data_IF_412317970866
#
_entry.id   IF_412317970866
#
_cell.length_a   1.000
_cell.length_b   1.000
_cell.length_c   1.000
_cell.angle_alpha   90.00
_cell.angle_beta   90.00
_cell.angle_gamma   90.00
#
_symmetry.space_group_name_H-M   'P 1'
#
loop_
_entity.id
_entity.type
_entity.pdbx_description
1 polymer ?
#
# COMPACT_ATOMS: atom_id res chain seq x y z
N UNK A 1 -35.97 -24.52 -69.04
CA UNK A 1 -36.97 -24.99 -69.21
C UNK A 1 -37.91 -25.53 -68.33
N UNK A 2 -39.06 -25.42 -69.78
CA UNK A 2 -40.56 -25.89 -69.18
C UNK A 2 -41.72 -25.06 -68.06
N UNK A 3 -42.42 -24.49 -68.09
CA UNK A 3 -43.60 -24.59 -68.88
C UNK A 3 -44.85 -25.67 -68.30
N UNK A 4 -45.99 -25.30 -68.07
CA UNK A 4 -46.95 -23.71 -68.13
C UNK A 4 -48.20 -24.78 -67.78
N UNK A 5 -49.46 -24.03 -67.87
CA UNK A 5 -51.00 -23.89 -67.73
C UNK A 5 -51.47 -23.23 -66.60
N UNK A 6 -52.33 -22.28 -66.80
CA UNK A 6 -53.81 -21.78 -67.99
C UNK A 6 -54.46 -22.69 -66.84
N UNK A 7 -56.02 -21.96 -67.22
CA UNK A 7 -57.28 -22.02 -66.92
C UNK A 7 -57.93 -20.92 -66.55
N UNK A 8 -58.88 -20.23 -67.36
CA UNK A 8 -60.20 -19.03 -67.16
C UNK A 8 -60.97 -19.89 -66.53
N UNK A 9 -62.27 -18.76 -65.78
CA UNK A 9 -63.35 -18.96 -65.29
C UNK A 9 -64.22 -18.01 -65.29
N UNK A 10 -65.06 -17.70 -66.50
CA UNK A 10 -66.11 -15.97 -66.87
C UNK A 10 -67.77 -16.55 -65.89
N UNK A 11 -67.90 -15.12 -65.61
CA UNK A 11 -68.95 -14.48 -65.66
C UNK A 11 -70.65 -14.66 -64.67
N UNK A 12 -71.19 -13.70 -64.01
CA UNK A 12 -72.25 -13.68 -63.45
C UNK A 12 -72.72 -12.14 -63.30
N UNK A 13 -72.70 -11.46 -63.95
CA UNK A 13 -73.50 -10.52 -64.78
C UNK A 13 -74.71 -9.79 -63.42
N UNK A 14 -74.73 -8.84 -62.93
CA UNK A 14 -76.61 -8.00 -62.55
C UNK A 14 -76.30 -7.08 -62.35
N UNK A 15 -77.01 -5.83 -63.18
CA UNK A 15 -77.42 -4.80 -63.54
C UNK A 15 -79.12 -4.74 -63.10
N UNK A 16 -79.37 -3.22 -62.84
CA UNK A 16 -78.86 -1.58 -63.32
C UNK A 16 -79.40 -0.66 -62.54
N UNK A 17 -78.42 0.43 -62.83
CA UNK A 17 -79.64 2.07 -62.43
C UNK A 17 -80.04 2.80 -61.89
N UNK A 18 -80.63 3.87 -61.55
CA UNK A 18 -79.42 5.26 -62.05
C UNK A 18 -80.02 6.71 -61.21
N UNK A 19 -78.76 7.36 -60.54
CA UNK A 19 -79.32 8.30 -59.65
C UNK A 19 -78.46 9.33 -59.49
N UNK A 20 -78.58 10.34 -60.55
CA UNK A 20 -77.91 11.78 -60.63
C UNK A 20 -77.34 12.33 -59.44
N UNK A 21 -76.23 12.86 -59.68
CA UNK A 21 -75.54 14.59 -58.86
C UNK A 21 -75.68 14.55 -57.32
N UNK A 22 -74.47 14.57 -56.73
CA UNK A 22 -73.76 16.36 -56.58
C UNK A 22 -72.10 16.34 -56.53
N UNK A 23 -71.81 16.76 -57.41
CA UNK A 23 -70.36 17.59 -57.03
C UNK A 23 -70.79 18.53 -56.10
N UNK A 24 -69.87 17.51 -54.64
CA UNK A 24 -69.30 18.80 -53.34
C UNK A 24 -67.91 18.14 -53.45
N UNK A 25 -67.19 19.44 -53.56
CA UNK A 25 -66.29 19.98 -52.89
C UNK A 25 -65.26 19.27 -52.58
N UNK A 26 -63.77 18.67 -53.49
CA UNK A 26 -62.78 18.97 -52.52
C UNK A 26 -62.26 19.84 -51.58
N UNK A 27 -62.96 19.87 -50.21
CA UNK A 27 -62.08 20.57 -49.35
C UNK A 27 -60.65 20.69 -49.33
N UNK A 28 -60.59 21.82 -50.28
CA UNK A 28 -59.15 22.74 -50.80
C UNK A 28 -58.24 22.95 -48.83
N UNK A 29 -57.63 21.77 -48.16
CA UNK A 29 -56.72 21.96 -47.63
C UNK A 29 -56.69 23.47 -47.67
N UNK A 30 -56.28 24.16 -46.54
CA UNK A 30 -55.56 25.49 -46.30
C UNK A 30 -54.46 25.79 -47.38
N UNK A 31 -53.83 26.42 -48.01
CA UNK A 31 -52.39 26.62 -48.61
C UNK A 31 -51.37 26.97 -47.40
N UNK A 32 -50.84 25.75 -46.56
CA UNK A 32 -49.89 26.46 -45.18
C UNK A 32 -50.24 25.54 -44.34
N UNK A 33 -50.99 24.39 -44.68
CA UNK A 33 -50.60 23.04 -43.53
C UNK A 33 -49.67 22.22 -43.79
N UNK A 34 -48.50 22.17 -42.83
CA UNK A 34 -47.40 21.59 -42.81
C UNK A 34 -47.57 19.82 -43.00
N UNK A 35 -46.78 19.55 -44.18
CA UNK A 35 -46.90 17.86 -44.25
C UNK A 35 -46.81 17.49 -43.32
N UNK A 36 -47.35 16.33 -43.56
CA UNK A 36 -47.32 15.15 -41.64
C UNK A 36 -45.57 15.29 -41.81
N UNK A 37 -44.99 14.84 -42.98
CA UNK A 37 -43.22 15.00 -42.89
C UNK A 37 -42.64 16.34 -42.13
N UNK A 38 -43.03 17.58 -42.18
CA UNK A 38 -42.92 18.69 -41.65
C UNK A 38 -43.18 18.43 -40.26
N UNK A 39 -43.99 18.05 -39.43
CA UNK A 39 -44.67 18.13 -38.66
C UNK A 39 -43.90 17.16 -37.63
N UNK A 40 -43.21 16.42 -38.43
CA UNK A 40 -42.57 15.29 -37.76
C UNK A 40 -41.15 16.13 -37.25
N UNK A 41 -40.37 16.79 -38.37
CA UNK A 41 -39.25 17.61 -37.62
C UNK A 41 -39.29 18.25 -37.43
N UNK A 42 -40.08 19.08 -37.09
CA UNK A 42 -40.36 20.27 -36.14
C UNK A 42 -40.66 19.59 -35.05
N UNK A 43 -41.19 18.69 -34.76
CA UNK A 43 -41.66 17.76 -33.53
C UNK A 43 -40.41 17.24 -32.95
N UNK A 44 -39.24 16.98 -33.68
CA UNK A 44 -37.92 15.99 -33.12
C UNK A 44 -37.04 17.10 -33.19
N UNK A 45 -37.44 18.34 -33.80
CA UNK A 45 -35.80 19.23 -33.45
C UNK A 45 -36.82 19.80 -31.79
N UNK A 46 -37.73 20.16 -31.62
CA UNK A 46 -38.06 20.92 -30.56
C UNK A 46 -37.80 19.71 -29.29
N UNK A 47 -37.91 18.37 -29.46
CA UNK A 47 -37.17 17.48 -28.74
C UNK A 47 -35.64 17.03 -28.50
N UNK A 48 -35.09 17.82 -29.26
CA UNK A 48 -33.62 18.07 -29.51
C UNK A 48 -33.25 19.53 -28.61
N UNK A 49 -33.92 20.86 -28.68
CA UNK A 49 -34.11 22.10 -28.01
C UNK A 49 -34.07 21.42 -26.56
N UNK A 50 -35.34 20.60 -26.00
CA UNK A 50 -35.34 20.20 -24.92
C UNK A 50 -34.41 19.55 -24.16
N UNK A 51 -33.81 18.34 -25.15
CA UNK A 51 -32.54 17.37 -24.82
C UNK A 51 -31.26 18.61 -24.19
N UNK A 52 -31.23 19.35 -25.12
CA UNK A 52 -29.82 20.54 -25.14
C UNK A 52 -30.50 21.26 -23.52
N UNK A 53 -31.39 22.14 -23.57
CA UNK A 53 -31.84 22.85 -22.70
C UNK A 53 -31.49 21.79 -21.04
N UNK A 54 -32.02 20.52 -20.71
CA UNK A 54 -32.25 19.78 -19.92
C UNK A 54 -30.54 19.61 -19.27
N UNK A 55 -30.04 18.89 -20.53
CA UNK A 55 -28.41 18.97 -20.23
C UNK A 55 -27.71 20.18 -19.72
N UNK A 56 -28.34 21.10 -20.15
CA UNK A 56 -27.01 22.62 -19.53
C UNK A 56 -27.39 23.00 -18.46
N UNK A 57 -28.99 22.62 -18.11
CA UNK A 57 -28.95 22.86 -16.51
C UNK A 57 -28.86 22.13 -15.76
N UNK A 58 -28.52 20.75 -15.96
CA UNK A 58 -27.74 19.88 -14.88
C UNK A 58 -26.22 20.28 -14.93
N UNK A 59 -25.69 20.32 -16.32
CA UNK A 59 -24.13 21.13 -16.37
C UNK A 59 -24.12 21.96 -15.60
N UNK A 60 -25.01 22.86 -15.61
CA UNK A 60 -24.85 24.09 -14.84
C UNK A 60 -25.03 23.94 -12.82
N UNK A 61 -26.00 23.10 -13.11
CA UNK A 61 -26.50 22.54 -11.40
C UNK A 61 -25.27 21.78 -10.83
N UNK A 62 -24.12 20.92 -11.53
CA UNK A 62 -23.19 20.45 -11.19
C UNK A 62 -22.41 21.29 -10.84
N UNK A 63 -21.80 22.56 -11.43
CA UNK A 63 -21.10 23.30 -11.50
C UNK A 63 -20.62 24.19 -10.69
N UNK A 64 -22.30 24.38 -10.12
CA UNK A 64 -22.93 25.45 -8.78
C UNK A 64 -22.56 24.65 -7.52
N UNK A 65 -22.59 23.60 -7.56
CA UNK A 65 -21.99 22.50 -6.48
C UNK A 65 -20.86 22.13 -6.15
N UNK A 66 -20.07 22.29 -7.32
CA UNK A 66 -18.74 21.69 -7.25
C UNK A 66 -17.76 21.91 -5.82
N UNK A 67 -17.95 23.19 -5.09
CA UNK A 67 -17.54 22.82 -3.55
C UNK A 67 -18.17 21.87 -2.55
N UNK A 68 -19.21 21.75 -3.17
CA UNK A 68 -20.30 20.71 -2.23
C UNK A 68 -19.52 19.36 -2.34
N UNK A 69 -19.55 18.94 -4.23
CA UNK A 69 -19.27 17.67 -4.30
C UNK A 69 -18.17 17.30 -4.13
N UNK A 70 -16.81 17.96 -3.91
CA UNK A 70 -15.52 17.84 -3.54
C UNK A 70 -15.02 17.10 -2.04
N UNK A 71 -16.51 17.68 -1.04
CA UNK A 71 -16.46 16.83 0.19
C UNK A 71 -16.96 15.67 0.49
N UNK A 72 -17.97 15.30 -0.65
CA UNK A 72 -18.43 14.20 -0.62
C UNK A 72 -17.46 12.43 -0.05
N UNK A 73 -18.44 11.67 0.64
CA UNK A 73 -18.25 10.68 0.50
C UNK A 73 -17.68 9.68 -0.73
N UNK A 74 -16.68 8.67 -1.10
CA UNK A 74 -16.60 8.07 -1.89
C UNK A 74 -18.15 7.43 -2.68
N UNK A 75 -18.67 6.95 -1.63
CA UNK A 75 -20.28 6.10 -1.90
C UNK A 75 -21.20 7.32 -2.31
N UNK A 76 -21.16 8.31 -1.68
CA UNK A 76 -22.32 9.40 -2.36
C UNK A 76 -21.64 9.99 -3.83
N UNK A 77 -20.69 10.11 -4.38
CA UNK A 77 -19.71 10.67 -5.48
C UNK A 77 -20.40 9.33 -6.42
N UNK A 78 -20.43 7.77 -6.47
CA UNK A 78 -20.72 6.85 -6.92
C UNK A 78 -22.26 7.20 -7.27
N UNK A 79 -22.76 7.29 -6.08
CA UNK A 79 -24.68 7.27 -6.48
C UNK A 79 -24.39 8.31 -7.35
N UNK A 80 -23.89 10.04 -7.26
CA UNK A 80 -24.17 11.21 -8.05
C UNK A 80 -24.07 10.69 -9.78
N UNK A 81 -22.58 10.18 -9.70
CA UNK A 81 -21.82 9.72 -10.92
C UNK A 81 -22.83 8.80 -11.54
N UNK A 82 -23.49 8.07 -11.05
CA UNK A 82 -24.66 6.82 -11.45
C UNK A 82 -25.43 7.30 -12.01
N UNK A 83 -26.32 8.36 -11.33
CA UNK A 83 -28.14 8.82 -11.63
C UNK A 83 -27.42 9.84 -12.43
N UNK A 84 -26.69 10.58 -12.98
CA UNK A 84 -26.07 12.01 -13.92
C UNK A 84 -25.87 10.94 -15.06
N UNK A 85 -25.14 9.66 -15.03
CA UNK A 85 -24.52 8.84 -16.50
C UNK A 85 -25.65 8.14 -17.05
N UNK A 86 -26.65 7.77 -15.87
CA UNK A 86 -28.26 7.60 -16.41
C UNK A 86 -28.92 8.26 -17.01
N UNK A 87 -29.05 9.81 -16.26
CA UNK A 87 -29.60 10.66 -17.10
C UNK A 87 -29.23 10.82 -18.92
N UNK A 88 -28.07 10.79 -18.35
CA UNK A 88 -26.77 10.99 -19.73
C UNK A 88 -27.34 10.29 -20.71
N UNK A 89 -27.40 8.60 -20.71
CA UNK A 89 -27.89 7.91 -21.76
C UNK A 89 -29.30 7.88 -21.89
N UNK A 90 -30.03 8.85 -21.59
CA UNK A 90 -31.64 8.40 -21.63
C UNK A 90 -31.33 9.37 -22.81
N UNK A 91 -31.02 11.07 -22.16
CA UNK A 91 -30.86 12.04 -23.44
C UNK A 91 -30.49 12.04 -24.46
N UNK A 92 -29.29 11.02 -24.63
CA UNK A 92 -28.70 10.39 -26.00
C UNK A 92 -29.38 9.52 -26.90
N UNK A 93 -30.23 8.72 -26.24
CA UNK A 93 -30.96 8.34 -27.06
C UNK A 93 -32.21 8.96 -27.38
N UNK A 94 -33.01 9.56 -26.42
CA UNK A 94 -33.76 10.97 -27.45
C UNK A 94 -33.51 11.83 -28.31
N UNK A 95 -32.41 12.25 -28.32
CA UNK A 95 -32.23 13.43 -28.96
C UNK A 95 -31.31 12.91 -30.13
N UNK A 96 -30.70 11.46 -30.40
CA UNK A 96 -29.25 11.23 -31.56
C UNK A 96 -28.21 11.85 -31.03
N UNK A 97 -27.57 12.98 -30.06
CA UNK A 97 -27.03 13.97 -30.05
C UNK A 97 -26.09 13.54 -28.69
N UNK A 98 -24.90 13.52 -28.79
CA UNK A 98 -23.80 12.90 -27.47
C UNK A 98 -23.60 14.06 -26.89
N UNK A 99 -23.77 13.90 -25.44
CA UNK A 99 -24.08 15.05 -23.99
C UNK A 99 -22.39 15.29 -23.66
N UNK A 100 -21.32 15.79 -24.69
CA UNK A 100 -19.98 16.42 -24.41
C UNK A 100 -20.16 17.07 -23.32
N UNK A 101 -21.05 18.20 -23.09
CA UNK A 101 -20.61 19.40 -22.30
C UNK A 101 -20.91 18.59 -20.68
N UNK A 102 -22.19 17.96 -20.50
CA UNK A 102 -22.71 17.42 -19.43
C UNK A 102 -21.62 16.16 -18.89
N UNK A 103 -21.01 15.58 -20.14
CA UNK A 103 -19.61 14.60 -19.43
C UNK A 103 -18.31 15.21 -19.05
N UNK A 104 -17.98 15.97 -19.73
CA UNK A 104 -17.17 16.79 -19.22
C UNK A 104 -17.30 17.69 -18.06
N UNK A 105 -18.39 18.37 -18.03
CA UNK A 105 -18.27 18.52 -16.17
C UNK A 105 -18.65 17.31 -15.11
N UNK A 106 -19.28 16.35 -15.53
CA UNK A 106 -19.31 15.33 -14.65
C UNK A 106 -17.85 14.82 -14.33
N UNK A 107 -16.87 14.51 -15.59
CA UNK A 107 -15.29 14.41 -15.59
C UNK A 107 -14.49 15.27 -14.30
N UNK A 108 -14.77 16.66 -14.93
CA UNK A 108 -14.12 17.84 -13.62
C UNK A 108 -14.59 17.61 -12.32
N UNK A 109 -15.70 17.22 -12.13
CA UNK A 109 -16.39 17.05 -10.55
C UNK A 109 -15.82 15.84 -9.68
N UNK A 110 -15.70 14.80 -10.61
CA UNK A 110 -14.42 13.75 -9.91
C UNK A 110 -13.20 14.12 -9.93
N UNK A 111 -12.45 14.14 -11.02
CA UNK A 111 -11.25 14.97 -10.52
C UNK A 111 -11.17 16.19 -9.79
N UNK A 112 -12.21 17.09 -9.16
CA UNK A 112 -11.89 18.00 -7.96
C UNK A 112 -12.39 17.02 -6.96
N UNK A 113 -13.04 16.38 -7.37
CA UNK A 113 -12.82 15.46 -5.80
C UNK A 113 -11.65 14.44 -5.62
N UNK A 114 -10.85 14.16 -6.21
CA UNK A 114 -10.00 13.09 -5.93
C UNK A 114 -8.76 14.11 -5.82
N UNK A 115 -8.73 15.72 -6.29
CA UNK A 115 -7.90 16.43 -5.97
C UNK A 115 -7.81 16.87 -4.23
N UNK A 116 -8.94 17.35 -3.89
CA UNK A 116 -9.37 17.31 -2.46
C UNK A 116 -9.09 16.53 -1.45
N UNK A 117 -9.53 14.81 -1.88
CA UNK A 117 -9.11 14.08 -1.43
C UNK A 117 -8.10 13.27 -1.06
N UNK A 118 -6.98 14.08 -2.08
CA UNK A 118 -5.96 13.92 -1.69
C UNK A 118 -5.09 14.78 -1.26
N UNK A 119 -5.20 15.77 -1.24
CA UNK A 119 -4.59 16.65 -0.30
C UNK A 119 -5.61 16.58 1.30
N UNK A 120 -6.19 16.23 1.62
CA UNK A 120 -6.49 15.49 2.55
C UNK A 120 -5.45 14.69 3.07
N UNK A 121 -5.81 13.41 2.36
CA UNK A 121 -4.65 12.06 2.57
C UNK A 121 -2.85 12.97 2.38
N UNK A 122 -2.44 13.55 2.00
CA UNK A 122 -1.12 13.75 1.66
C UNK A 122 -1.03 15.45 3.44
N UNK A 123 -2.04 15.59 4.08
CA UNK A 123 -1.70 16.53 5.39
C UNK A 123 -2.24 15.17 6.45
N UNK A 124 -3.57 14.71 6.11
CA UNK A 124 -3.20 13.38 7.40
C UNK A 124 -2.15 12.75 7.55
N UNK A 125 -1.40 12.57 6.21
CA UNK A 125 -0.06 11.74 6.69
C UNK A 125 1.18 12.12 7.35
N UNK A 126 1.09 13.20 6.79
CA UNK A 126 2.05 14.16 7.29
C UNK A 126 1.84 14.46 8.74
N UNK A 127 0.68 14.41 9.22
CA UNK A 127 0.45 14.64 10.77
C UNK A 127 0.72 13.63 11.56
N UNK A 128 0.75 12.46 11.04
CA UNK A 128 0.39 11.34 11.45
C UNK A 128 1.82 11.14 11.28
N UNK A 129 2.63 11.23 10.29
CA UNK A 129 4.27 11.14 10.43
C UNK A 129 4.90 11.83 11.41
N UNK A 130 4.76 13.25 11.87
CA UNK A 130 5.14 14.35 12.59
C UNK A 130 4.87 14.05 14.10
N UNK A 131 3.49 12.86 14.41
CA UNK A 131 2.98 12.21 15.74
C UNK A 131 3.66 10.91 15.83
N UNK A 132 4.19 10.45 15.20
CA UNK A 132 4.88 9.25 14.96
C UNK A 132 5.52 8.70 16.12
N UNK A 133 5.26 7.52 16.91
CA UNK A 133 6.50 7.53 18.26
C UNK A 133 6.80 6.30 17.73
N UNK A 134 7.59 6.01 16.55
CA UNK A 134 7.38 4.38 16.44
C UNK A 134 7.57 3.33 16.89
N UNK A 135 6.52 3.20 17.35
CA UNK A 135 6.00 1.38 18.72
C UNK A 135 5.70 0.76 17.15
N UNK A 136 5.59 -0.51 17.65
CA UNK A 136 4.93 -1.54 17.22
C UNK A 136 3.08 -1.16 16.95
N UNK A 137 2.58 -1.16 15.94
CA UNK A 137 0.96 -0.69 16.24
C UNK A 137 0.27 -2.40 16.07
N UNK A 138 -0.86 -2.73 16.15
CA UNK A 138 -1.55 -4.27 15.82
C UNK A 138 -2.19 -3.94 14.92
N UNK A 139 -1.99 -5.00 13.90
CA UNK A 139 -2.62 -5.48 12.51
C UNK A 139 -3.75 -5.70 13.05
N UNK A 140 -5.40 -5.12 13.00
CA UNK A 140 -6.48 -5.82 12.85
C UNK A 140 -6.56 -6.90 11.92
N UNK A 141 -7.24 -8.04 12.02
CA UNK A 141 -7.74 -8.66 10.78
C UNK A 141 -8.63 -8.08 9.64
N UNK A 142 -9.40 -7.07 9.93
CA UNK A 142 -9.88 -6.18 8.77
C UNK A 142 -8.79 -6.15 7.98
N UNK A 143 -7.88 -5.19 8.29
CA UNK A 143 -6.03 -3.98 7.63
C UNK A 143 -5.59 -5.80 7.12
N UNK A 144 -5.45 -6.91 7.73
CA UNK A 144 -4.48 -8.00 6.78
C UNK A 144 -5.40 -8.57 6.22
N UNK A 145 -6.55 -8.67 6.28
CA UNK A 145 -7.60 -8.89 5.18
C UNK A 145 -7.76 -8.21 3.67
N UNK A 146 -7.32 -6.96 4.11
CA UNK A 146 -7.08 -5.97 3.20
C UNK A 146 -5.77 -6.39 2.59
N UNK A 147 -4.53 -6.07 3.12
CA UNK A 147 -3.59 -6.39 2.19
C UNK A 147 -3.34 -7.84 1.56
N UNK A 148 -4.20 -9.02 2.19
CA UNK A 148 -4.00 -10.29 1.99
C UNK A 148 -4.87 -9.91 0.11
N UNK A 149 -6.08 -9.49 0.47
CA UNK A 149 -6.72 -9.17 -1.04
C UNK A 149 -5.66 -8.52 -2.45
N UNK A 150 -5.37 -7.45 -1.63
CA UNK A 150 -4.19 -6.30 -2.61
C UNK A 150 -3.14 -7.68 -3.37
N UNK A 151 -2.80 -8.29 -2.38
CA UNK A 151 -1.62 -9.21 -2.85
C UNK A 151 -2.00 -10.18 -4.00
N UNK A 152 -3.19 -11.31 -3.50
CA UNK A 152 -4.09 -12.36 -4.31
C UNK A 152 -4.76 -11.52 -5.93
N UNK A 153 -4.18 -10.17 -5.49
CA UNK A 153 -5.21 -9.70 -6.95
C UNK A 153 -6.53 -9.66 -7.13
N UNK A 154 -7.07 -9.51 -5.82
CA UNK A 154 -8.10 -9.48 -5.59
C UNK A 154 -8.87 -7.50 -5.25
N UNK A 155 -8.03 -7.15 -4.88
CA UNK A 155 -7.69 -5.66 -4.81
C UNK A 155 -9.63 -4.81 -4.93
N UNK A 156 -9.92 -5.09 -5.90
CA UNK A 156 -11.19 -4.58 -6.57
C UNK A 156 -12.48 -5.74 -6.06
N UNK A 157 -12.00 -6.61 -5.98
CA UNK A 157 -13.42 -7.72 -5.41
C UNK A 157 -14.23 -6.76 -4.27
N UNK A 158 -16.15 -7.11 -4.43
CA UNK A 158 -16.81 -5.62 -3.04
C UNK A 158 -16.35 -7.16 -1.63
N UNK A 159 -16.28 -6.16 -0.48
CA UNK A 159 -16.26 -6.55 0.56
C UNK A 159 -17.27 -7.54 1.13
N UNK A 160 -17.09 -8.84 0.82
CA UNK A 160 -17.42 -9.74 1.54
C UNK A 160 -17.76 -9.83 3.14
N UNK A 161 -18.72 -9.18 3.76
CA UNK A 161 -19.12 -9.15 4.94
C UNK A 161 -19.50 -10.70 5.24
N UNK A 162 -18.67 -11.70 6.11
CA UNK A 162 -19.69 -12.65 6.76
C UNK A 162 -20.81 -11.92 7.23
N UNK A 163 -22.40 -12.03 6.81
CA UNK A 163 -23.26 -12.23 7.45
C UNK A 163 -23.38 -12.85 8.47
N UNK A 164 -23.56 -11.72 9.56
CA UNK A 164 -24.33 -12.39 10.93
C UNK A 164 -25.63 -12.78 10.55
N UNK A 165 -25.31 -14.39 10.23
CA UNK A 165 -26.94 -15.16 10.15
C UNK A 165 -27.75 -14.17 11.18
N UNK A 166 -28.51 -13.43 11.12
CA UNK A 166 -30.03 -13.20 12.14
C UNK A 166 -30.52 -14.47 11.80
N UNK A 167 -30.62 -14.94 12.78
CA UNK A 167 -31.65 -16.60 12.69
C UNK A 167 -33.04 -16.01 12.73
N UNK A 168 -33.71 -15.87 11.43
CA UNK A 168 -35.09 -15.74 11.89
C UNK A 168 -35.40 -18.23 11.31
N UNK A 169 -35.48 -18.00 12.92
CA UNK A 169 -36.46 -19.18 12.52
C UNK A 169 -37.59 -19.43 12.62
N UNK A 170 -37.74 -20.48 10.82
CA UNK A 170 -38.95 -20.58 10.76
C UNK A 170 -38.75 -22.61 9.87
N UNK A 171 -39.60 -23.15 11.32
CA UNK A 171 -39.79 -24.79 11.54
C UNK A 171 -40.26 -25.19 10.56
N UNK A 172 -39.57 -26.40 9.94
CA UNK A 172 -40.26 -27.29 9.65
C UNK A 172 -39.22 -28.70 10.10
N UNK A 173 -39.81 -29.04 10.94
CA UNK A 173 -40.14 -30.34 11.73
C UNK A 173 -40.32 -31.97 10.38
N UNK A 174 -39.61 -33.15 10.07
CA UNK A 174 -39.31 -34.04 11.50
C UNK A 174 -38.70 -35.12 10.30
N UNK A 175 -38.17 -36.25 11.38
CA UNK A 175 -37.88 -37.42 11.22
C UNK A 175 -36.93 -37.63 12.18
N UNK A 176 -37.39 -38.88 13.10
CA UNK A 176 -36.47 -38.61 14.51
C UNK A 176 -35.53 -40.01 14.03
N UNK A 177 -34.61 -40.45 15.22
CA UNK A 177 -34.51 -41.52 16.11
C UNK A 177 -33.43 -41.57 16.82
N UNK A 178 -33.17 -41.52 17.73
CA UNK A 178 -31.68 -41.81 19.08
C UNK A 178 -30.56 -42.51 18.25
N UNK A 179 -29.35 -42.12 18.43
CA UNK A 179 -28.84 -42.41 20.26
C UNK A 179 -27.62 -41.93 20.30
N UNK A 180 -27.39 -40.93 21.85
CA UNK A 180 -26.72 -40.27 22.60
C UNK A 180 -25.08 -41.07 22.83
N UNK A 181 -24.01 -40.28 22.36
CA UNK A 181 -22.56 -40.21 23.58
C UNK A 181 -22.02 -39.11 23.16
N UNK A 182 -22.43 -38.45 24.73
CA UNK A 182 -21.54 -37.19 25.18
C UNK A 182 -20.10 -37.62 25.29
N UNK A 183 -19.29 -36.99 25.63
CA UNK A 183 -19.24 -35.51 25.44
C UNK A 183 -17.06 -34.57 25.54
N UNK A 184 -17.07 -33.63 24.60
CA UNK A 184 -16.37 -32.80 25.36
C UNK A 184 -15.42 -32.05 24.45
N UNK A 185 -16.45 -31.15 23.15
CA UNK A 185 -16.16 -29.98 22.59
C UNK A 185 -16.09 -28.29 23.07
N UNK A 186 -14.99 -28.03 23.88
CA UNK A 186 -15.35 -26.91 24.20
C UNK A 186 -15.87 -26.02 23.45
N UNK A 187 -16.55 -25.17 23.65
CA UNK A 187 -17.32 -23.57 22.88
C UNK A 187 -15.89 -23.17 22.45
N UNK A 188 -15.82 -23.13 21.08
CA UNK A 188 -14.99 -22.10 20.56
C UNK A 188 -15.85 -20.51 20.58
N UNK A 189 -15.10 -19.77 21.99
CA UNK A 189 -15.61 -18.65 21.69
C UNK A 189 -14.56 -17.63 20.93
N UNK A 190 -15.12 -17.36 19.65
CA UNK A 190 -14.92 -16.14 18.87
C UNK A 190 -13.86 -15.09 18.95
N UNK A 191 -12.66 -15.33 19.66
CA UNK A 191 -11.74 -14.53 19.77
C UNK A 191 -11.23 -13.72 17.81
N UNK A 192 -11.58 -12.97 17.48
CA UNK A 192 -10.66 -11.99 16.61
C UNK A 192 -9.39 -11.79 16.67
N UNK A 193 -8.76 -12.75 16.38
CA UNK A 193 -7.11 -12.75 16.70
C UNK A 193 -6.55 -11.52 15.81
N UNK A 194 -6.12 -10.69 16.81
CA UNK A 194 -5.39 -9.18 16.22
C UNK A 194 -4.34 -10.16 15.97
N UNK A 195 -4.13 -9.80 14.63
CA UNK A 195 -2.67 -10.46 14.01
C UNK A 195 -1.45 -9.15 14.95
N UNK A 196 -0.77 -9.45 15.78
CA UNK A 196 -0.18 -8.51 15.63
C UNK A 196 1.13 -7.61 15.04
N UNK A 197 1.29 -8.52 13.89
CA UNK A 197 2.36 -8.04 13.02
C UNK A 197 1.43 -8.31 11.20
N UNK A 198 1.88 -7.42 10.71
CA UNK A 198 1.36 -7.57 8.79
C UNK A 198 2.12 -9.00 8.27
N UNK A 199 1.22 -9.28 7.59
CA UNK A 199 1.88 -10.83 6.76
C UNK A 199 1.77 -10.26 4.77
N UNK A 200 2.84 -10.16 4.38
CA UNK A 200 2.83 -10.42 2.78
C UNK A 200 3.33 -11.59 2.62
N UNK A 201 2.64 -12.11 1.40
CA UNK A 201 3.54 -13.21 0.49
C UNK A 201 4.27 -14.23 1.69
N UNK A 202 3.94 -14.44 2.91
CA UNK A 202 4.49 -15.19 3.64
C UNK A 202 5.35 -14.94 4.76
N UNK A 203 5.83 -13.28 4.44
CA UNK A 203 6.78 -12.43 5.01
C UNK A 203 6.17 -11.41 6.53
N UNK A 204 6.77 -11.79 7.68
CA UNK A 204 5.68 -10.98 8.15
C UNK A 204 6.70 -10.00 8.65
N UNK A 205 6.04 -8.69 9.13
CA UNK A 205 6.44 -7.41 9.16
C UNK A 205 5.83 -6.18 10.54
N UNK A 206 6.97 -5.75 10.94
CA UNK A 206 6.53 -5.30 12.60
C UNK A 206 6.21 -3.89 12.17
N UNK A 207 5.05 -3.12 11.72
CA UNK A 207 4.99 -1.99 11.42
C UNK A 207 4.43 -0.70 12.54
N UNK A 208 4.52 0.10 11.89
CA UNK A 208 4.21 1.78 12.81
C UNK A 208 2.44 2.05 12.22
N UNK A 209 2.03 2.68 12.73
CA UNK A 209 0.84 3.36 12.80
C UNK A 209 0.64 3.80 10.97
N UNK A 210 1.80 4.90 10.69
CA UNK A 210 1.84 5.86 10.00
C UNK A 210 1.68 4.68 8.62
N UNK A 211 2.25 3.79 8.56
CA UNK A 211 2.22 2.67 7.34
C UNK A 211 0.95 2.64 7.07
N UNK A 212 0.45 1.86 8.24
CA UNK A 212 -0.93 1.26 7.88
C UNK A 212 -2.37 2.20 7.39
N UNK A 213 -2.01 3.71 7.89
CA UNK A 213 -2.98 4.60 7.23
C UNK A 213 -2.31 5.04 5.94
N UNK A 214 -1.01 4.95 5.74
CA UNK A 214 -0.87 4.90 4.02
C UNK A 214 -1.21 3.76 3.04
N UNK A 215 -1.02 2.47 3.31
CA UNK A 215 -1.70 1.43 3.50
C UNK A 215 -3.22 1.37 2.75
N UNK A 216 -3.97 2.25 3.54
CA UNK A 216 -5.78 2.65 3.73
C UNK A 216 -5.65 3.82 2.75
N UNK A 217 -5.01 4.86 2.62
CA UNK A 217 -5.34 5.60 1.98
C UNK A 217 -4.84 5.14 0.30
N UNK A 218 -3.88 4.05 -0.11
CA UNK A 218 -3.75 3.76 -1.67
C UNK A 218 -4.45 2.72 -1.81
N UNK A 219 -5.60 1.95 -0.96
CA UNK A 219 -6.56 0.97 -0.92
C UNK A 219 -8.09 2.06 -1.24
N UNK A 220 -8.05 2.97 -0.83
CA UNK A 220 -9.16 3.63 -1.15
C UNK A 220 -9.27 4.43 -2.40
N UNK A 221 -7.91 4.66 -2.42
CA UNK A 221 -7.66 5.18 -4.20
C UNK A 221 -7.40 4.19 -5.45
N UNK A 222 -6.96 2.99 -5.38
CA UNK A 222 -7.54 1.38 -5.83
C UNK A 222 -9.11 1.65 -6.12
N UNK A 223 -9.69 1.55 -5.26
CA UNK A 223 -11.10 1.28 -5.29
C UNK A 223 -11.81 2.45 -6.10
N UNK A 224 -11.31 4.06 -6.27
CA UNK A 224 -11.44 5.00 -6.87
C UNK A 224 -11.39 4.28 -8.41
N UNK A 225 -10.13 4.34 -8.30
CA UNK A 225 -9.82 3.69 -9.85
C UNK A 225 -10.32 2.79 -10.73
N UNK A 226 -11.18 1.82 -9.71
CA UNK A 226 -11.98 0.71 -10.28
C UNK A 226 -13.02 1.15 -10.39
N UNK A 227 -13.88 2.46 -9.76
CA UNK A 227 -15.19 2.31 -10.27
C UNK A 227 -14.72 3.59 -10.87
N UNK A 228 -13.90 4.64 -11.48
CA UNK A 228 -13.74 5.27 -12.30
C UNK A 228 -12.56 5.46 -12.81
N UNK A 229 -12.81 4.39 -14.10
CA UNK A 229 -11.51 3.74 -14.76
C UNK A 229 -10.94 5.36 -15.86
N UNK A 230 -11.51 6.20 -16.20
CA UNK A 230 -10.79 7.59 -16.30
C UNK A 230 -10.52 8.44 -15.53
N UNK A 231 -10.26 7.74 -14.35
CA UNK A 231 -9.18 8.86 -12.95
C UNK A 231 -8.11 7.66 -12.88
N UNK A 232 -8.09 6.80 -14.09
CA UNK A 232 -7.02 5.88 -13.28
C UNK A 232 -5.29 6.57 -13.49
N UNK A 233 -5.26 7.09 -14.40
CA UNK A 233 -3.77 8.31 -14.50
C UNK A 233 -3.77 9.05 -13.21
N UNK A 234 -4.46 9.48 -13.15
CA UNK A 234 -4.67 10.48 -12.08
C UNK A 234 -4.11 10.41 -10.43
N UNK A 235 -5.00 8.82 -10.68
CA UNK A 235 -5.32 7.73 -9.28
C UNK A 235 -3.55 7.40 -9.20
N UNK A 236 -3.21 6.82 -10.27
CA UNK A 236 -1.52 6.28 -10.12
C UNK A 236 -0.84 7.30 -10.06
N UNK A 237 -0.79 8.73 -10.38
CA UNK A 237 -0.08 9.44 -9.70
C UNK A 237 -0.05 10.21 -8.45
N UNK A 238 -1.67 10.45 -7.53
CA UNK A 238 -1.82 10.44 -6.28
C UNK A 238 -1.32 9.75 -5.41
N UNK A 239 -0.94 7.61 -6.10
CA UNK A 239 -0.52 6.71 -5.11
C UNK A 239 1.00 6.63 -5.18
N UNK A 240 1.85 7.21 -6.23
CA UNK A 240 2.96 7.43 -6.46
C UNK A 240 3.63 8.53 -5.62
N UNK A 241 3.22 9.82 -5.04
CA UNK A 241 3.11 10.64 -4.53
C UNK A 241 3.06 10.28 -3.17
N UNK A 242 1.91 9.95 -2.80
CA UNK A 242 1.92 9.23 -1.23
C UNK A 242 2.61 8.60 -0.48
N UNK A 243 3.57 7.46 -1.74
CA UNK A 243 4.38 6.95 -1.12
C UNK A 243 6.00 7.63 -1.23
N UNK A 244 5.97 7.75 -2.38
CA UNK A 244 7.40 8.92 -1.92
C UNK A 244 7.08 10.02 -0.95
N UNK A 245 5.92 10.64 -0.37
CA UNK A 245 5.97 11.31 0.80
C UNK A 245 6.29 10.82 1.98
N UNK A 246 5.56 9.23 2.22
CA UNK A 246 5.87 8.87 3.08
C UNK A 246 7.56 8.45 3.41
N UNK A 247 8.41 7.97 2.02
CA UNK A 247 9.52 7.46 1.94
C UNK A 247 10.62 8.78 2.60
N UNK A 248 10.03 10.22 2.07
CA UNK A 248 10.78 11.30 2.09
C UNK A 248 10.94 11.50 3.92
N UNK A 249 9.81 11.75 4.15
CA UNK A 249 9.68 12.40 5.38
C UNK A 249 9.77 11.43 6.41
N UNK A 250 9.91 9.49 6.45
CA UNK A 250 10.72 8.74 6.63
C UNK A 250 11.80 8.94 7.27
N UNK A 251 12.52 9.17 6.15
CA UNK A 251 14.12 9.12 5.88
C UNK A 251 14.46 10.68 6.95
N UNK A 252 13.49 11.71 6.96
CA UNK A 252 13.82 12.64 7.71
C UNK A 252 13.87 12.55 8.96
N UNK A 253 12.61 12.20 9.48
CA UNK A 253 12.03 11.79 11.08
C UNK A 253 12.90 11.35 11.46
N UNK A 254 13.70 9.39 10.93
CA UNK A 254 14.20 8.62 11.44
C UNK A 254 15.73 9.51 11.04
N UNK A 255 16.65 8.85 9.95
CA UNK A 255 18.16 8.84 9.88
C UNK A 255 18.18 10.56 9.85
N UNK A 256 17.70 11.66 10.04
CA UNK A 256 17.99 12.53 9.85
C UNK A 256 17.77 13.48 11.29
N UNK A 257 17.19 12.69 12.34
CA UNK A 257 17.10 12.77 13.67
C UNK A 257 16.20 13.67 13.73
N UNK A 258 15.15 14.11 12.53
CA UNK A 258 14.00 14.94 12.14
C UNK A 258 12.65 14.91 13.54
N UNK A 259 12.66 13.60 13.89
CA UNK A 259 11.12 12.96 14.96
C UNK A 259 11.76 13.27 16.51
N UNK A 260 12.68 13.89 16.76
CA UNK A 260 13.65 14.88 17.70
C UNK A 260 12.78 16.32 17.84
N UNK A 261 12.90 16.97 16.60
CA UNK A 261 12.47 17.98 16.23
C UNK A 261 10.74 17.98 16.28
N UNK A 262 10.14 16.96 15.67
CA UNK A 262 8.49 16.36 15.50
C UNK A 262 7.46 16.70 16.83
N UNK A 263 6.66 16.60 16.11
CA UNK A 263 5.32 16.64 17.28
C UNK A 263 5.30 15.50 18.20
N UNK A 264 6.33 14.27 17.60
CA UNK A 264 6.44 12.98 18.88
C UNK A 264 7.43 13.35 19.61
N UNK A 265 7.92 14.72 19.83
CA UNK A 265 9.41 14.99 20.76
C UNK A 265 9.73 13.80 21.24
N UNK A 266 10.33 12.88 20.14
CA UNK A 266 11.34 11.45 20.50
C UNK A 266 12.50 12.16 21.44
N UNK A 267 12.92 11.46 22.44
CA UNK A 267 14.38 12.48 23.31
C UNK A 267 15.69 12.16 22.18
N UNK A 268 15.26 10.69 21.61
CA UNK A 268 16.69 10.09 20.61
C UNK A 268 16.09 9.07 19.77
N UNK A 269 16.63 8.77 18.69
CA UNK A 269 16.50 7.68 17.77
C UNK A 269 17.32 6.52 18.12
N UNK A 270 16.93 5.87 18.39
CA UNK A 270 17.24 4.06 18.82
C UNK A 270 17.31 3.13 17.94
N UNK A 271 17.83 2.23 17.85
CA UNK A 271 17.91 0.97 17.40
C UNK A 271 16.85 0.51 16.35
N UNK A 272 15.59 0.19 17.65
CA UNK A 272 14.49 -0.13 17.86
C UNK A 272 13.80 0.99 16.45
N UNK A 273 13.88 2.19 16.17
CA UNK A 273 12.92 2.98 15.68
C UNK A 273 13.69 2.73 14.44
N UNK A 274 14.94 2.70 14.16
CA UNK A 274 15.50 1.75 12.71
C UNK A 274 15.25 0.43 12.08
N UNK A 275 15.00 0.03 13.59
CA UNK A 275 14.26 -1.35 13.05
C UNK A 275 13.00 -1.39 12.64
N UNK A 276 12.21 -0.45 13.08
CA UNK A 276 10.85 -0.65 12.68
C UNK A 276 10.42 0.08 11.18
N UNK A 277 11.33 1.40 11.05
CA UNK A 277 11.39 1.70 9.66
C UNK A 277 11.93 0.73 8.86
N UNK A 278 12.83 -0.01 8.98
CA UNK A 278 13.55 -1.08 8.11
C UNK A 278 12.12 -1.55 7.74
N UNK A 279 11.50 -2.26 8.88
CA UNK A 279 10.10 -2.74 8.63
C UNK A 279 8.84 -2.44 7.27
N UNK A 280 8.68 -1.46 7.80
CA UNK A 280 7.94 -0.52 7.57
C UNK A 280 8.01 -0.44 6.16
N UNK A 281 9.46 0.22 5.62
CA UNK A 281 10.15 -0.02 4.22
C UNK A 281 9.97 -1.27 3.55
N UNK A 282 10.45 -2.26 4.14
CA UNK A 282 9.80 -3.54 3.70
C UNK A 282 8.31 -3.84 3.34
N UNK A 283 7.71 -3.53 3.95
CA UNK A 283 6.25 -4.01 4.04
C UNK A 283 5.98 -3.39 2.32
N UNK A 284 6.05 -2.03 2.34
CA UNK A 284 5.59 -0.90 1.36
C UNK A 284 6.14 -1.65 -0.21
N UNK A 285 7.96 -1.98 -0.05
CA UNK A 285 8.33 -2.61 -1.17
C UNK A 285 7.87 -4.30 -1.59
N UNK A 286 7.56 -4.73 -0.14
CA UNK A 286 6.41 -5.84 -1.06
C UNK A 286 5.29 -6.13 -1.47
N UNK A 287 4.56 -4.24 -1.09
CA UNK A 287 3.21 -4.55 -1.57
C UNK A 287 3.18 -3.56 -3.19
N UNK A 288 4.12 -2.88 -3.49
CA UNK A 288 4.37 -2.15 -4.60
C UNK A 288 4.34 -2.77 -6.10
N UNK A 289 4.57 -4.18 -5.90
CA UNK A 289 4.29 -4.75 -7.39
C UNK A 289 3.13 -4.90 -7.35
N UNK A 290 2.19 -5.61 -6.14
CA UNK A 290 0.66 -5.79 -6.33
C UNK A 290 -0.34 -4.07 -6.88
N UNK A 291 0.25 -3.32 -6.07
CA UNK A 291 -0.31 -2.35 -6.34
C UNK A 291 -0.24 -1.62 -7.84
N UNK A 292 1.04 -1.91 -8.60
CA UNK A 292 1.22 -1.74 -9.90
C UNK A 292 0.50 -2.47 -10.84
N UNK A 293 0.18 -3.63 -10.29
CA UNK A 293 -0.43 -4.91 -11.28
C UNK A 293 -2.07 -4.68 -10.85
N UNK A 294 -2.58 -4.01 -9.82
CA UNK A 294 -3.59 -3.51 -9.76
C UNK A 294 -4.11 -2.48 -10.80
N UNK A 295 -3.52 -1.34 -10.57
CA UNK A 295 -3.25 -0.01 -11.85
C UNK A 295 -3.34 -0.46 -13.22
N UNK A 296 -1.97 -1.45 -13.19
CA UNK A 296 -1.73 -1.94 -14.87
C UNK A 296 -3.42 -2.57 -15.18
N UNK A 297 -4.41 -3.22 -14.81
CA UNK A 297 -5.15 -3.39 -14.66
C UNK A 297 -6.69 -3.11 -15.17
N UNK A 298 -6.08 -1.61 -14.63
CA UNK A 298 -7.36 -0.16 -14.45
C UNK A 298 -6.95 0.89 -16.09
N UNK A 299 -5.79 0.70 -16.19
CA UNK A 299 -4.63 1.68 -17.50
C UNK A 299 -4.89 1.04 -18.87
N UNK A 300 -5.54 1.63 -19.52
CA UNK A 300 -5.39 1.04 -20.79
C UNK A 300 -3.39 1.19 -21.53
N UNK A 301 -3.53 -0.08 -22.35
CA UNK A 301 -1.98 -0.45 -22.45
C UNK A 301 -0.99 0.91 -22.65
N UNK A 302 -1.88 1.91 -23.59
CA UNK A 302 -0.87 3.10 -23.89
C UNK A 302 -0.56 3.95 -22.91
N UNK A 303 -0.75 3.55 -21.33
CA UNK A 303 -0.58 4.46 -20.31
C UNK A 303 0.25 3.80 -19.55
N UNK A 304 0.71 2.03 -20.06
CA UNK A 304 1.71 1.30 -19.30
C UNK A 304 3.11 1.90 -18.77
N UNK A 305 3.43 2.48 -19.64
CA UNK A 305 4.72 3.64 -19.70
C UNK A 305 4.55 4.51 -17.83
N UNK A 306 3.73 4.78 -18.02
CA UNK A 306 3.48 5.55 -16.65
C UNK A 306 3.94 4.83 -15.24
N UNK A 307 3.66 3.29 -15.34
CA UNK A 307 3.44 2.48 -13.89
C UNK A 307 5.66 2.69 -13.55
N UNK A 308 6.21 2.98 -14.39
CA UNK A 308 7.53 2.95 -14.00
C UNK A 308 8.02 4.07 -13.44
N UNK A 309 6.84 5.01 -12.50
CA UNK A 309 7.25 5.37 -11.46
C UNK A 309 7.16 4.87 -10.00
N UNK A 310 6.23 3.84 -10.44
CA UNK A 310 6.12 2.98 -9.37
C UNK A 310 7.75 2.09 -8.92
N UNK A 311 8.42 1.87 -10.04
CA UNK A 311 9.65 1.05 -10.00
C UNK A 311 10.36 2.10 -9.39
N UNK A 312 10.31 3.49 -9.94
CA UNK A 312 11.25 4.79 -9.59
C UNK A 312 11.07 4.61 -7.92
N UNK A 313 10.25 4.95 -7.36
CA UNK A 313 9.57 4.99 -6.28
C UNK A 313 10.00 3.29 -5.28
N UNK A 314 10.05 2.70 -5.79
CA UNK A 314 10.48 1.38 -5.22
C UNK A 314 12.07 1.15 -4.44
N UNK A 315 12.64 2.06 -5.75
CA UNK A 315 13.88 1.80 -5.61
C UNK A 315 14.05 2.66 -4.76
N UNK A 316 13.43 3.85 -4.32
CA UNK A 316 13.86 5.04 -3.25
C UNK A 316 14.00 4.18 -1.82
N UNK A 317 12.57 3.24 -1.91
CA UNK A 317 12.56 2.46 -0.84
C UNK A 317 13.74 1.66 -0.51
N UNK A 318 14.54 1.23 -1.85
CA UNK A 318 15.40 -0.33 -1.31
C UNK A 318 17.00 0.88 -1.52
N UNK A 319 16.97 2.29 -1.94
CA UNK A 319 18.38 2.96 -1.47
C UNK A 319 17.81 3.22 0.47
N UNK A 320 16.28 3.67 0.93
CA UNK A 320 16.43 4.20 2.05
C UNK A 320 16.59 3.10 2.99
N UNK A 321 16.44 1.61 2.67
CA UNK A 321 16.64 0.60 3.19
C UNK A 321 17.97 0.37 3.13
N UNK A 322 18.84 0.46 2.36
CA UNK A 322 20.18 0.10 2.72
C UNK A 322 21.06 1.13 3.43
N UNK A 323 20.58 2.52 3.30
CA UNK A 323 20.98 3.66 4.26
C UNK A 323 20.56 3.66 5.49
N UNK A 324 20.01 2.19 6.14
CA UNK A 324 19.38 1.98 7.36
C UNK A 324 20.39 0.76 7.94
N UNK A 325 20.50 -0.24 6.83
CA UNK A 325 21.62 -0.87 7.23
C UNK A 325 22.55 -0.56 7.52
N UNK A 326 23.38 0.13 6.97
CA UNK A 326 24.62 0.93 6.75
C UNK A 326 24.58 1.54 8.19
N UNK A 327 23.71 2.49 8.64
CA UNK A 327 23.58 2.97 9.48
C UNK A 327 23.66 2.44 11.26
N UNK A 328 23.46 0.74 11.17
CA UNK A 328 23.27 0.33 11.96
C UNK A 328 24.77 0.15 12.27
N UNK A 329 25.57 -1.18 11.31
CA UNK A 329 27.22 -0.71 11.01
C UNK A 329 27.78 0.35 11.91
N UNK A 330 27.71 1.76 11.21
CA UNK A 330 28.36 3.29 11.47
C UNK A 330 28.01 3.04 13.44
N UNK A 331 26.73 2.71 13.56
CA UNK A 331 26.86 3.00 15.19
C UNK A 331 27.27 2.38 15.84
N UNK A 332 27.60 1.17 16.10
CA UNK A 332 28.55 -0.12 16.17
C UNK A 332 30.07 0.26 15.85
N UNK A 333 30.53 0.58 14.85
CA UNK A 333 31.88 1.71 14.69
C UNK A 333 32.01 2.63 15.41
N UNK A 334 31.10 3.42 15.10
CA UNK A 334 30.98 4.29 16.28
C UNK A 334 30.70 4.06 18.05
N UNK A 335 30.63 3.07 18.04
CA UNK A 335 30.52 2.72 19.38
C UNK A 335 31.97 2.33 19.83
N UNK A 336 32.67 1.23 19.16
CA UNK A 336 33.61 0.36 19.37
C UNK A 336 34.97 1.79 19.41
N UNK A 337 34.81 2.75 17.98
CA UNK A 337 35.80 4.20 18.18
C UNK A 337 36.13 4.88 19.39
N UNK A 338 34.20 5.81 20.36
CA UNK A 338 34.38 5.78 21.18
C UNK A 338 34.95 5.01 22.72
N UNK A 339 34.82 3.82 22.28
CA UNK A 339 35.62 2.99 23.99
C UNK A 339 37.01 2.84 23.69
N UNK A 340 38.27 2.74 22.44
CA UNK A 340 39.66 2.60 21.81
C UNK A 340 40.24 3.25 22.83
N UNK A 341 39.93 4.76 23.39
CA UNK A 341 40.94 5.20 24.32
C UNK A 341 41.10 4.44 25.21
N UNK A 342 40.04 3.78 25.74
CA UNK A 342 41.05 2.77 26.98
C UNK A 342 41.50 1.88 26.96
N UNK A 343 42.51 1.37 25.30
CA UNK A 343 43.10 0.40 25.48
C UNK A 343 44.68 0.79 25.47
N UNK A 344 44.76 2.05 25.13
CA UNK A 344 46.19 2.26 25.49
C UNK A 344 46.46 2.71 27.44
N UNK A 345 44.65 2.95 28.08
CA UNK A 345 44.75 3.56 29.56
C UNK A 345 44.72 2.36 30.35
N UNK A 346 44.94 1.10 29.50
CA UNK A 346 45.15 -0.28 30.20
C UNK A 346 46.55 -0.38 30.49
N UNK A 347 46.85 -0.64 31.89
CA UNK A 347 47.78 -1.61 32.45
C UNK A 347 47.89 -2.87 31.94
N UNK A 348 48.66 -3.53 31.00
CA UNK A 348 48.59 -4.84 30.58
C UNK A 348 49.37 -5.96 31.06
N UNK A 349 50.42 -5.19 31.98
CA UNK A 349 51.13 -6.20 32.81
C UNK A 349 51.11 -5.91 34.06
N UNK A 350 50.17 -5.10 34.80
CA UNK A 350 49.71 -5.53 36.18
C UNK A 350 49.04 -7.09 36.31
N UNK A 351 49.25 -6.77 37.61
CA UNK A 351 48.24 -8.44 38.11
C UNK A 351 47.23 -7.98 38.47
N UNK A 352 45.69 -8.13 38.00
CA UNK A 352 44.64 -8.09 37.85
C UNK A 352 44.25 -7.60 39.44
N UNK A 353 44.13 -7.17 39.71
CA UNK A 353 44.45 -6.37 41.15
C UNK A 353 42.80 -6.57 41.51
N UNK A 354 41.66 -6.36 40.85
CA UNK A 354 39.97 -6.34 40.95
C UNK A 354 39.25 -7.65 41.00
N UNK A 355 40.07 -8.81 40.65
CA UNK A 355 39.19 -9.90 39.77
C UNK A 355 38.00 -10.25 38.84
N UNK A 356 38.53 -8.86 38.11
CA UNK A 356 37.60 -9.07 36.46
C UNK A 356 38.57 -10.07 35.47
N UNK A 357 37.80 -10.43 35.05
CA UNK A 357 38.42 -11.20 33.65
C UNK A 357 38.84 -10.76 32.42
N UNK A 358 37.92 -9.37 32.44
CA UNK A 358 38.39 -8.70 31.05
C UNK A 358 38.48 -7.48 31.01
N UNK A 359 39.63 -6.54 30.06
CA UNK A 359 39.34 -5.53 30.13
C UNK A 359 38.26 -4.55 29.81
N UNK A 360 38.01 -3.60 30.35
CA UNK A 360 36.71 -2.08 30.23
C UNK A 360 36.47 -2.38 29.07
N UNK A 361 37.64 -1.93 28.01
CA UNK A 361 37.02 -1.91 26.52
C UNK A 361 36.35 -3.12 25.60
N UNK A 362 37.08 -4.07 26.17
CA UNK A 362 35.96 -5.61 25.67
C UNK A 362 34.73 -6.26 26.02
N UNK A 363 34.63 -5.35 27.55
CA UNK A 363 33.51 -5.99 28.28
C UNK A 363 32.08 -4.70 27.68
N UNK A 364 32.28 -3.83 27.25
CA UNK A 364 31.67 -2.57 27.13
C UNK A 364 31.21 -2.55 25.73
N UNK A 365 32.37 -3.37 24.41
CA UNK A 365 32.37 -3.73 23.26
C UNK A 365 31.07 -4.61 23.23
N UNK A 366 31.03 -5.82 23.64
CA UNK A 366 30.65 -6.99 23.82
C UNK A 366 29.03 -6.61 24.50
N UNK A 367 28.63 -5.67 25.92
CA UNK A 367 27.79 -5.71 26.13
C UNK A 367 26.80 -4.92 25.14
N UNK A 368 27.58 -4.17 24.60
CA UNK A 368 27.03 -3.28 23.43
C UNK A 368 26.57 -3.63 21.76
N UNK A 369 27.10 -4.54 21.50
CA UNK A 369 27.12 -5.34 20.16
C UNK A 369 25.63 -6.67 21.13
N UNK A 370 25.70 -6.72 21.76
CA UNK A 370 25.20 -7.94 22.24
C UNK A 370 23.45 -7.24 22.48
N UNK A 371 23.56 -6.15 22.68
CA UNK A 371 22.08 -5.21 23.12
C UNK A 371 21.88 -4.86 21.67
N UNK A 372 22.55 -4.53 20.83
CA UNK A 372 22.34 -4.33 19.66
C UNK A 372 21.83 -5.31 19.15
N UNK A 373 22.59 -6.65 19.16
CA UNK A 373 21.76 -7.86 18.50
C UNK A 373 20.36 -8.44 19.28
N UNK A 374 20.34 -8.02 20.50
CA UNK A 374 18.76 -8.59 20.87
C UNK A 374 17.81 -7.75 20.32
N UNK A 375 17.92 -6.20 20.18
CA UNK A 375 16.88 -5.29 19.50
C UNK A 375 16.53 -5.71 18.26
N UNK A 376 18.06 -5.95 17.41
CA UNK A 376 17.27 -6.19 15.98
C UNK A 376 17.12 -7.73 15.61
N UNK A 377 17.39 -8.88 16.68
CA UNK A 377 16.80 -10.25 16.81
C UNK A 377 15.19 -9.65 17.29
N UNK A 378 15.11 -9.08 17.91
CA UNK A 378 13.20 -9.03 18.13
C UNK A 378 12.75 -7.83 17.09
N UNK A 379 13.19 -7.26 15.94
CA UNK A 379 12.35 -6.57 15.39
C UNK A 379 12.54 -6.67 13.72
N UNK A 380 13.81 -7.40 13.36
CA UNK A 380 13.89 -7.77 11.99
C UNK A 380 13.95 -9.45 11.60
N UNK A 381 13.75 -9.82 10.42
CA UNK A 381 14.06 -10.81 9.97
C UNK A 381 15.89 -11.97 10.28
N UNK A 382 15.65 -13.05 10.36
CA UNK A 382 16.75 -13.40 10.74
C UNK A 382 17.74 -13.26 9.54
N UNK A 383 17.41 -13.51 8.23
CA UNK A 383 17.90 -12.92 6.86
C UNK A 383 19.20 -11.46 7.18
N UNK A 384 18.18 -10.18 7.71
CA UNK A 384 18.69 -9.39 7.98
C UNK A 384 19.45 -8.86 8.93
N UNK A 385 19.46 -9.44 9.96
CA UNK A 385 20.64 -9.49 11.74
C UNK A 385 21.87 -10.12 11.10
N UNK A 386 21.57 -11.47 10.21
CA UNK A 386 22.76 -12.22 9.52
C UNK A 386 23.77 -10.80 9.11
N UNK A 387 23.20 -11.09 7.61
CA UNK A 387 23.44 -9.15 7.16
C UNK A 387 24.26 -8.59 7.78
N UNK A 388 23.39 -7.60 9.05
CA UNK A 388 24.03 -6.78 9.40
C UNK A 388 24.87 -6.63 9.87
N UNK A 389 25.01 -8.22 10.82
CA UNK A 389 26.34 -8.92 11.69
C UNK A 389 27.26 -8.94 11.11
N UNK A 390 27.42 -9.56 9.98
CA UNK A 390 28.08 -9.61 8.72
C UNK A 390 28.92 -8.86 8.39
N UNK A 391 28.24 -7.40 8.48
CA UNK A 391 28.93 -6.29 8.24
C UNK A 391 30.16 -5.99 9.14
N UNK A 392 29.15 -5.77 10.28
CA UNK A 392 29.73 -5.22 11.46
C UNK A 392 30.81 -6.49 12.19
N UNK A 393 31.08 -7.45 11.59
CA UNK A 393 32.54 -8.41 12.08
C UNK A 393 33.56 -8.30 11.11
N UNK A 394 33.17 -7.40 9.68
CA UNK A 394 33.83 -7.24 8.76
C UNK A 394 34.80 -5.88 9.10
N UNK A 395 33.79 -4.88 10.10
CA UNK A 395 34.60 -3.57 9.92
C UNK A 395 35.61 -3.82 11.51
N UNK A 396 34.96 -4.87 12.62
CA UNK A 396 35.75 -5.59 14.16
C UNK A 396 37.41 -5.86 13.08
N UNK A 397 36.82 -6.89 11.99
CA UNK A 397 38.27 -7.34 11.94
C UNK A 397 39.06 -6.69 11.18
N UNK A 398 38.77 -5.26 10.15
CA UNK A 398 39.89 -4.65 10.19
C UNK A 398 40.30 -3.51 11.37
N UNK A 399 39.40 -2.66 12.12
CA UNK A 399 39.69 -1.71 12.89
C UNK A 399 40.00 -2.41 14.51
N UNK A 400 39.64 -3.25 14.91
CA UNK A 400 40.82 -4.44 16.07
C UNK A 400 41.88 -4.41 15.90
N UNK A 401 42.55 -4.49 14.62
CA UNK A 401 43.74 -4.21 14.64
C UNK A 401 44.83 -3.22 14.51
N UNK A 402 43.75 -2.11 13.99
CA UNK A 402 44.75 -0.73 14.52
C UNK A 402 44.07 -0.29 15.66
N UNK A 403 43.44 -0.41 16.19
CA UNK A 403 43.21 -0.13 17.70
C UNK A 403 43.91 -0.33 18.81
N UNK A 404 44.85 -1.78 18.44
CA UNK A 404 46.01 -2.57 19.33
C UNK A 404 46.83 -2.48 18.63
N UNK A 405 47.52 -1.47 17.38
CA UNK A 405 48.49 -1.38 17.07
C UNK A 405 49.89 -0.96 18.17
N UNK A 406 49.61 -0.19 18.58
CA UNK A 406 50.77 0.45 20.01
C UNK A 406 50.40 -0.07 21.27
N UNK A 407 49.45 -1.20 21.16
CA UNK A 407 49.66 -2.10 22.56
C UNK A 407 51.05 -3.10 22.37
N UNK A 408 51.72 -2.99 23.94
CA UNK A 408 53.28 -3.70 23.84
C UNK A 408 53.52 -3.80 24.64
N UNK A 409 52.73 -5.37 25.40
CA UNK A 409 53.06 -5.89 26.83
C UNK A 409 54.41 -6.26 27.19
N UNK A 410 55.19 -5.82 28.16
CA UNK A 410 56.40 -6.25 28.42
C UNK A 410 56.40 -7.52 29.15
N UNK A 411 55.41 -8.37 29.66
CA UNK A 411 55.42 -9.69 30.13
C UNK A 411 54.63 -10.54 29.24
N UNK A 412 54.94 -12.02 29.43
CA UNK A 412 54.22 -13.24 28.97
C UNK A 412 53.16 -13.58 29.45
N UNK A 413 52.79 -12.90 30.67
CA UNK A 413 51.68 -12.77 30.96
C UNK A 413 50.62 -11.47 30.73
N UNK A 414 50.96 -10.59 30.39
CA UNK A 414 50.12 -9.34 29.96
C UNK A 414 50.43 -9.61 28.38
N UNK A 415 51.04 -10.62 27.51
CA UNK A 415 50.69 -10.74 26.20
C UNK A 415 49.54 -12.11 26.49
N UNK A 416 49.56 -12.63 27.20
CA UNK A 416 48.42 -13.60 27.21
C UNK A 416 47.24 -12.57 27.62
N UNK A 417 46.90 -12.21 28.32
CA UNK A 417 45.83 -10.65 29.05
C UNK A 417 45.24 -10.32 27.50
N UNK A 418 46.42 -10.01 26.88
CA UNK A 418 45.47 -9.61 25.16
C UNK A 418 45.06 -10.25 24.86
N UNK A 419 45.55 -11.52 24.56
CA UNK A 419 44.64 -12.63 23.39
C UNK A 419 43.60 -13.12 24.53
N UNK A 420 43.58 -13.23 25.74
CA UNK A 420 42.47 -14.18 26.51
C UNK A 420 41.17 -13.50 26.44
N UNK A 421 41.69 -11.71 26.45
CA UNK A 421 40.46 -10.40 26.12
C UNK A 421 40.08 -10.39 24.79
N UNK A 422 40.94 -10.73 23.91
CA UNK A 422 40.34 -10.44 22.65
C UNK A 422 39.69 -12.38 22.27
N UNK A 423 39.98 -13.23 22.52
CA UNK A 423 39.44 -14.36 22.82
C UNK A 423 37.71 -14.37 23.54
N UNK A 424 37.78 -13.85 24.19
CA UNK A 424 36.67 -13.62 24.83
C UNK A 424 35.87 -12.67 24.00
N UNK A 425 36.09 -11.66 23.44
CA UNK A 425 35.11 -11.21 22.44
C UNK A 425 34.74 -12.26 20.83
N UNK A 426 35.37 -12.52 20.78
CA UNK A 426 35.22 -13.96 19.42
C UNK A 426 34.04 -14.54 19.81
N UNK A 427 34.40 -15.39 21.49
CA UNK A 427 33.52 -16.32 21.61
C UNK A 427 32.04 -15.55 22.17
N UNK A 428 32.65 -14.48 22.86
CA UNK A 428 31.09 -13.75 23.02
C UNK A 428 30.04 -13.26 21.69
N UNK A 429 30.77 -13.02 20.67
CA UNK A 429 30.13 -13.29 19.42
C UNK A 429 29.68 -13.91 18.76
N UNK A 430 30.23 -15.17 18.60
CA UNK A 430 29.76 -16.17 18.38
C UNK A 430 28.78 -17.20 19.01
N UNK A 431 28.31 -16.83 20.51
CA UNK A 431 27.27 -17.17 20.83
C UNK A 431 26.03 -16.10 20.37
N UNK A 432 26.21 -15.89 19.88
CA UNK A 432 25.33 -14.72 19.68
C UNK A 432 24.18 -15.78 18.37
N UNK A 433 22.74 -15.84 18.79
CA UNK A 433 22.32 -17.02 18.31
C UNK A 433 21.41 -16.21 16.93
N UNK A 434 21.55 -16.86 15.84
CA UNK A 434 20.52 -16.90 14.10
C UNK A 434 22.23 -15.88 13.98
N UNK A 435 22.81 -15.56 14.18
CA UNK A 435 24.11 -15.07 13.14
C UNK A 435 25.60 -16.24 13.52
N UNK A 436 26.33 -16.01 11.66
CA UNK A 436 27.28 -17.12 11.91
C UNK A 436 28.34 -16.22 11.77
N UNK A 437 29.22 -16.45 12.92
CA UNK A 437 30.84 -16.15 12.86
C UNK A 437 31.80 -16.48 12.21
N UNK A 438 30.82 -16.91 10.95
CA UNK A 438 32.48 -17.68 10.09
C UNK A 438 33.27 -16.67 9.70
N UNK A 439 33.36 -15.51 9.22
CA UNK A 439 33.98 -14.63 9.00
C UNK A 439 34.67 -13.61 10.28
N UNK A 440 34.51 -14.25 11.15
CA UNK A 440 35.67 -13.14 12.46
C UNK A 440 37.11 -14.49 12.75
N UNK A 441 38.33 -13.34 12.36
CA UNK A 441 39.11 -14.05 12.52
C UNK A 441 40.83 -12.85 12.63
N UNK A 442 40.04 -12.14 13.01
CA UNK A 442 40.76 -10.91 14.34
C UNK A 442 41.99 -12.11 14.94
N UNK A 443 41.22 -12.97 15.89
CA UNK A 443 42.13 -14.05 16.95
C UNK A 443 43.28 -14.06 16.09
N UNK A 444 43.23 -14.79 14.99
CA UNK A 444 44.48 -15.19 14.46
C UNK A 444 45.81 -13.96 14.34
N UNK A 445 45.60 -13.08 14.21
CA UNK A 445 45.75 -11.73 13.73
C UNK A 445 46.72 -11.72 15.49
N UNK A 446 46.38 -11.58 16.46
CA UNK A 446 46.39 -11.25 17.71
C UNK A 446 47.76 -12.66 18.43
N UNK A 447 46.88 -13.47 18.05
CA UNK A 447 47.91 -14.78 18.35
C UNK A 447 49.23 -14.48 17.50
N UNK A 448 49.19 -14.48 16.28
CA UNK A 448 50.62 -14.01 15.51
C UNK A 448 51.51 -13.20 15.69
N UNK A 449 51.06 -12.02 16.31
CA UNK A 449 51.32 -10.72 17.27
C UNK A 449 51.98 -10.90 18.55
N UNK A 450 51.76 -11.97 19.37
CA UNK A 450 51.81 -12.40 20.66
C UNK A 450 51.88 -13.69 20.68
N UNK A 451 53.70 -14.08 20.27
CA UNK A 451 53.66 -15.62 20.21
C UNK A 451 54.33 -16.73 21.77
N UNK A 452 54.59 -15.54 23.08
CA UNK A 452 54.60 -16.10 24.00
C UNK A 452 53.07 -15.91 24.77
N UNK A 453 52.02 -15.58 24.23
CA UNK A 453 50.79 -15.84 24.88
C UNK A 453 50.48 -18.04 24.47
N UNK A 454 50.29 -18.53 25.48
CA UNK A 454 50.04 -20.11 25.70
C UNK A 454 48.94 -20.41 24.94
#
# INVERSE_FOLDING_TARGET
SSGGGGGNGEHGEGKPSPGSVDRLSSEEFPPGSPSSGMLTDDSQKNLRDCCDLAQKTISNLLVMRKEVHTTLSLEELKELWSATFEFLQLVEKLSGRSCYGLRSTLLAQAKAFLEHKHEAQLASLVATLDSEKWAQADVSSERQAALDRLSNGQAFLPRSYPKLQTQTSSSSSSTSAATLQSSSAKRAKGTKREVGEAMVEGSRYKVVWSVLLLMEMVMSLLATAAHFPMLATDVLQRIVELVRLFNSRATQLVLQAGAIHSAARLTKITAKHLALTSQCLGLVMALLPHIRAALSAQLPPKHHLLLADLDRVKQDYVDHHERILTKFVSIVSEIVESQASQIPATDWDSRNSDGASSCSFITDTVKNITTMHKVLSAQLPPEQVQEIFTRIYAVLNHKLPEYFAEVNPQTPAGEQRVVDDIQYLCNSLERLRGVSAANLNFEKHFRERFPNAR
#
